data_IF_651385245057
#
_entry.id   IF_651385245057
#
_cell.length_a   1.000
_cell.length_b   1.000
_cell.length_c   1.000
_cell.angle_alpha   90.00
_cell.angle_beta   90.00
_cell.angle_gamma   90.00
#
_symmetry.space_group_name_H-M   'P 1'
#
loop_
_entity.id
_entity.type
_entity.pdbx_description
1 polymer ?
#
# COMPACT_ATOMS: atom_id res chain seq x y z
N UNK A 1 4.83 10.69 5.54
CA UNK A 1 4.82 9.36 5.27
C UNK A 1 5.79 8.97 6.24
N UNK A 2 5.09 7.96 7.20
CA UNK A 2 6.23 7.35 8.26
C UNK A 2 6.60 5.94 8.12
N UNK A 3 5.95 5.79 7.36
CA UNK A 3 6.19 3.82 7.02
C UNK A 3 4.82 3.49 6.02
N UNK A 4 5.97 2.49 5.40
CA UNK A 4 5.27 1.72 4.52
C UNK A 4 5.50 0.37 4.09
N UNK A 5 4.95 -0.60 3.50
CA UNK A 5 4.58 -1.92 2.58
C UNK A 5 4.29 -1.67 1.31
N UNK A 6 5.12 -2.64 0.50
CA UNK A 6 4.28 -3.33 -0.78
C UNK A 6 3.83 -4.65 -0.74
N UNK A 7 2.97 -5.18 -1.08
CA UNK A 7 2.54 -6.48 -1.44
C UNK A 7 1.91 -6.60 -2.49
N UNK A 8 1.98 -7.81 -3.06
CA UNK A 8 1.16 -8.31 -4.57
C UNK A 8 -0.34 -8.28 -4.60
N UNK A 9 -0.99 -7.98 -4.95
CA UNK A 9 -2.78 -8.42 -4.59
C UNK A 9 -2.91 -9.32 -5.67
N UNK A 10 -4.11 -10.04 -5.48
CA UNK A 10 -4.73 -10.87 -6.98
C UNK A 10 -4.98 -9.45 -7.97
N UNK A 11 -5.11 -9.87 -9.30
CA UNK A 11 -5.65 -8.91 -10.25
C UNK A 11 -6.25 -10.27 -11.71
N UNK A 12 -7.11 -10.65 -11.92
CA UNK A 12 -7.91 -11.07 -12.80
C UNK A 12 -6.75 -10.88 -14.28
N UNK A 13 -6.31 -9.82 -14.56
CA UNK A 13 -5.56 -9.85 -15.98
C UNK A 13 -4.38 -9.85 -15.66
N UNK A 14 -3.27 -10.09 -14.57
CA UNK A 14 -1.81 -9.96 -14.57
C UNK A 14 -1.63 -10.56 -13.47
N UNK A 15 -2.86 -11.28 -12.89
CA UNK A 15 -2.47 -12.23 -11.97
C UNK A 15 -1.95 -11.43 -10.55
N UNK A 16 -1.06 -10.84 -10.60
CA UNK A 16 -0.55 -9.93 -9.37
C UNK A 16 -0.94 -7.93 -10.00
N UNK A 17 -1.05 -7.44 -8.83
CA UNK A 17 -0.98 -5.90 -8.85
C UNK A 17 -0.23 -5.72 -7.49
N UNK A 18 0.20 -4.41 -8.09
CA UNK A 18 0.80 -3.59 -6.80
C UNK A 18 -0.19 -3.01 -5.47
N UNK A 19 0.49 -3.28 -4.44
CA UNK A 19 -0.72 -2.49 -3.40
C UNK A 19 0.38 -2.23 -2.40
N UNK A 20 -0.13 -0.46 -2.39
CA UNK A 20 1.10 -0.27 -1.01
C UNK A 20 0.03 0.11 0.11
N UNK A 21 0.68 -0.18 1.22
CA UNK A 21 0.05 0.12 2.23
C UNK A 21 1.06 1.21 3.10
N UNK A 22 0.17 2.31 3.86
CA UNK A 22 1.20 3.39 3.82
C UNK A 22 0.27 3.94 4.74
N UNK A 23 1.59 4.29 5.91
CA UNK A 23 1.12 4.86 7.21
C UNK A 23 1.85 6.49 7.59
N UNK A 24 0.41 7.02 7.10
CA UNK A 24 0.60 8.51 7.06
C UNK A 24 1.55 9.04 7.89
N UNK A 25 2.36 10.12 8.08
CA UNK A 25 2.80 10.89 9.41
C UNK A 25 1.93 11.72 9.61
N UNK A 26 1.78 11.66 11.43
CA UNK A 26 0.48 12.77 11.87
C UNK A 26 0.76 14.12 12.20
N UNK A 27 2.28 14.31 11.79
CA UNK A 27 2.92 15.53 12.57
C UNK A 27 2.79 16.05 10.75
N UNK A 28 2.01 15.65 9.62
CA UNK A 28 2.15 16.08 8.45
C UNK A 28 0.92 15.60 8.10
N UNK A 29 0.46 16.85 6.75
CA UNK A 29 -0.61 16.58 5.92
C UNK A 29 -0.28 15.19 5.23
N UNK A 30 -1.36 14.21 5.46
CA UNK A 30 -1.38 13.57 4.90
C UNK A 30 -1.10 13.30 3.27
N UNK A 31 -0.35 12.87 2.08
CA UNK A 31 -0.60 12.75 1.14
C UNK A 31 -1.84 12.25 0.26
N UNK A 32 -2.57 12.38 -0.95
CA UNK A 32 -3.77 11.80 -1.22
C UNK A 32 -3.34 10.06 -1.88
N UNK A 33 -3.44 9.28 -2.54
CA UNK A 33 -3.58 8.20 -2.99
C UNK A 33 -2.91 8.46 -4.36
N UNK A 34 -3.84 9.42 -5.03
CA UNK A 34 -2.89 9.92 -6.24
C UNK A 34 -1.66 10.42 -6.45
N UNK A 35 -1.59 11.30 -5.71
CA UNK A 35 -0.28 12.03 -5.10
C UNK A 35 0.76 11.00 -5.14
N UNK A 36 0.40 9.77 -4.73
CA UNK A 36 1.59 8.96 -3.90
C UNK A 36 1.85 7.98 -5.60
N UNK A 37 0.30 8.06 -6.58
CA UNK A 37 0.77 6.98 -7.54
C UNK A 37 1.54 8.20 -8.35
N UNK A 38 1.12 9.25 -8.46
CA UNK A 38 2.01 9.95 -9.64
C UNK A 38 3.60 10.45 -8.65
N UNK A 39 3.83 10.23 -7.73
CA UNK A 39 5.21 10.71 -7.23
C UNK A 39 5.93 9.19 -7.59
N UNK A 40 5.19 8.20 -7.32
CA UNK A 40 6.21 6.77 -8.27
C UNK A 40 6.21 7.07 -9.37
N UNK A 41 5.13 7.25 -10.31
CA UNK A 41 5.32 6.72 -11.87
C UNK A 41 6.30 8.41 -12.37
N UNK A 42 6.80 9.06 -11.94
CA UNK A 42 7.85 10.16 -12.01
C UNK A 42 9.18 9.40 -12.23
N UNK A 43 9.23 8.76 -10.97
CA UNK A 43 10.38 7.52 -10.56
C UNK A 43 10.71 6.52 -10.72
N UNK A 44 9.63 5.44 -11.17
CA UNK A 44 9.37 4.22 -11.23
C UNK A 44 9.13 3.43 -12.76
N UNK A 45 9.52 2.68 -13.14
CA UNK A 45 8.61 1.99 -14.15
C UNK A 45 6.86 1.95 -13.97
N UNK A 46 5.89 1.99 -14.86
CA UNK A 46 4.65 2.37 -14.67
C UNK A 46 4.24 0.92 -14.26
N UNK A 47 4.94 -0.26 -14.34
CA UNK A 47 4.43 -1.97 -13.78
C UNK A 47 4.85 -1.69 -12.34
N UNK A 48 5.78 -1.04 -11.73
CA UNK A 48 6.13 -0.73 -10.32
C UNK A 48 5.05 0.16 -9.85
N UNK A 49 4.37 1.24 -10.34
CA UNK A 49 3.86 1.79 -9.61
C UNK A 49 2.78 0.89 -8.64
N UNK A 50 2.35 1.47 -7.41
CA UNK A 50 1.14 0.35 -7.12
C UNK A 50 -0.39 1.11 -7.98
N UNK A 51 -1.38 0.32 -7.63
CA UNK A 51 -2.12 0.38 -7.82
C UNK A 51 -3.36 0.61 -7.15
N UNK A 52 -3.35 0.03 -6.14
CA UNK A 52 -4.06 0.61 -4.83
C UNK A 52 -3.19 0.65 -3.74
N UNK A 53 -3.19 2.28 -3.12
CA UNK A 53 -2.74 2.67 -2.00
C UNK A 53 -3.45 2.60 -1.06
N UNK A 54 -3.69 2.15 -0.04
CA UNK A 54 -4.05 1.87 1.19
C UNK A 54 -3.40 2.75 2.52
N UNK A 55 -4.44 3.53 3.61
CA UNK A 55 -4.29 4.52 4.59
C UNK A 55 -4.26 3.46 5.93
N UNK A 56 -3.21 3.38 6.62
CA UNK A 56 -3.22 2.53 8.01
C UNK A 56 -2.70 3.52 9.25
N UNK A 57 -3.45 3.52 10.29
CA UNK A 57 -2.53 3.64 11.74
C UNK A 57 -1.24 3.48 11.97
N UNK A 58 -0.64 1.99 11.78
CA UNK A 58 0.12 1.22 11.93
C UNK A 58 0.40 -0.31 10.88
N UNK A 59 1.06 -0.38 10.87
CA UNK A 59 1.55 -1.78 9.81
C UNK A 59 1.56 -3.11 10.92
N UNK A 60 0.98 -4.02 10.64
CA UNK A 60 1.14 -5.18 11.51
C UNK A 60 2.75 -6.18 11.69
N UNK A 61 3.53 -5.87 12.73
CA UNK A 61 4.57 -6.46 13.38
C UNK A 61 4.73 -7.61 13.93
N UNK A 62 5.44 -8.51 14.25
CA UNK A 62 5.62 -9.74 15.37
C UNK A 62 6.42 -8.93 16.14
N UNK A 63 6.80 -9.52 17.83
CA UNK A 63 7.11 -8.55 18.75
C UNK A 63 8.66 -8.71 18.72
N UNK A 64 9.29 -9.12 17.35
CA UNK A 64 10.40 -9.14 17.03
C UNK A 64 10.32 -7.47 15.59
N UNK A 65 9.64 -7.21 15.68
CA UNK A 65 9.24 -5.76 14.87
C UNK A 65 9.10 -6.08 13.09
N UNK A 66 9.29 -7.57 12.74
CA UNK A 66 9.24 -8.02 11.67
C UNK A 66 7.74 -8.29 11.23
N UNK A 67 7.57 -7.10 9.59
CA UNK A 67 6.20 -6.54 8.83
C UNK A 67 5.62 -8.55 8.57
N UNK A 68 4.10 -8.29 8.87
CA UNK A 68 3.85 -9.56 9.12
C UNK A 68 2.51 -9.26 7.26
N UNK A 69 3.67 -9.55 6.41
CA UNK A 69 3.22 -9.50 4.91
C UNK A 69 1.80 -10.42 4.93
N UNK A 70 1.88 -11.40 5.46
CA UNK A 70 0.53 -12.25 5.38
C UNK A 70 -0.60 -11.65 5.73
N UNK A 71 -0.47 -11.02 6.87
CA UNK A 71 -1.72 -10.16 7.61
C UNK A 71 -2.18 -9.13 6.41
N UNK A 72 -1.23 -8.15 6.10
CA UNK A 72 -1.46 -6.88 4.85
C UNK A 72 -1.91 -8.11 3.66
N UNK A 73 -1.89 -9.17 3.38
CA UNK A 73 -2.10 -9.65 2.06
C UNK A 73 -3.60 -10.06 2.52
N UNK A 74 -3.90 -10.83 3.73
CA UNK A 74 -5.16 -11.01 3.93
C UNK A 74 -6.23 -9.75 3.94
N UNK A 75 -6.02 -8.81 4.64
CA UNK A 75 -6.39 -7.90 4.57
C UNK A 75 -7.22 -6.78 3.57
N UNK A 76 -5.71 -6.64 2.76
CA UNK A 76 -5.97 -5.65 1.44
C UNK A 76 -5.84 -6.30 -0.30
N UNK A 77 -5.98 -7.24 -0.13
CA UNK A 77 -5.84 -8.13 -1.64
C UNK A 77 -6.79 -8.57 -2.18
N UNK A 78 -8.39 -8.85 -1.22
CA UNK A 78 -9.17 -9.04 -1.59
C UNK A 78 -10.24 -8.03 -2.68
N UNK A 79 -9.88 -6.84 -1.96
CA UNK A 79 -10.24 -5.31 -2.38
C UNK A 79 -9.45 -4.97 -3.96
N UNK A 80 -10.43 -4.74 -4.97
CA UNK A 80 -10.04 -4.40 -6.04
C UNK A 80 -10.56 -2.47 -6.29
N UNK A 81 -9.70 -1.30 -6.31
CA UNK A 81 -10.18 -0.32 -6.65
C UNK A 81 -10.48 0.49 -5.42
N UNK A 82 -10.27 -0.11 -4.81
CA UNK A 82 -10.89 0.69 -3.26
C UNK A 82 -9.41 1.41 -2.45
N UNK A 83 -9.71 2.60 -2.14
CA UNK A 83 -9.02 2.94 -0.59
C UNK A 83 -9.68 3.03 0.15
N UNK A 84 -9.12 1.85 0.79
CA UNK A 84 -9.68 1.57 2.46
C UNK A 84 -8.88 2.37 3.86
N UNK A 85 -9.99 3.60 3.47
CA UNK A 85 -9.72 4.14 4.91
C UNK A 85 -10.61 3.59 6.07
N UNK A 86 -9.56 3.09 6.75
CA UNK A 86 -9.71 2.41 8.17
C UNK A 86 -9.40 3.33 9.30
#
# INVERSE_FOLDING_TARGET
>A
MFDAAVIGGKDAKWGERVVAVVVADPATQAPSAEEIVAWCRERLAHFKCPRDVHFVAELPRNATGKLLKTELRAQFTGIEGGVVLR
#
